data_IF_263616694689
#
_entry.id   IF_263616694689
#
_cell.length_a   1.000
_cell.length_b   1.000
_cell.length_c   1.000
_cell.angle_alpha   90.00
_cell.angle_beta   90.00
_cell.angle_gamma   90.00
#
_symmetry.space_group_name_H-M   'P 1'
#
loop_
_entity.id
_entity.type
_entity.pdbx_description
1 polymer ?
#
# COMPACT_ATOMS: atom_id res chain seq x y z
N UNK A 1 4.10 1.21 -39.00
CA UNK A 1 3.68 1.13 -37.55
C UNK A 1 3.57 0.22 -36.31
N UNK A 2 5.20 -0.76 -36.61
CA UNK A 2 5.05 -1.94 -35.69
C UNK A 2 6.12 -1.36 -34.96
N UNK A 3 6.84 -0.42 -35.13
CA UNK A 3 8.00 0.14 -33.65
C UNK A 3 7.32 0.50 -32.66
N UNK A 4 6.09 0.48 -32.21
CA UNK A 4 5.37 1.20 -31.36
C UNK A 4 4.55 0.16 -30.40
N UNK A 5 4.39 -0.93 -31.14
CA UNK A 5 3.87 -1.62 -30.59
C UNK A 5 4.92 -2.76 -29.80
N UNK A 6 6.31 -2.70 -30.31
CA UNK A 6 7.28 -3.66 -29.46
C UNK A 6 7.84 -2.62 -28.26
N UNK A 7 7.70 -1.49 -28.46
CA UNK A 7 7.86 -0.47 -26.71
C UNK A 7 6.93 -0.15 -26.14
N UNK A 8 5.78 -0.72 -25.92
CA UNK A 8 5.31 -0.60 -24.97
C UNK A 8 5.45 -1.99 -24.47
N UNK A 9 6.67 -1.99 -23.36
CA UNK A 9 6.05 -2.90 -22.30
C UNK A 9 4.68 -2.78 -21.70
N UNK A 10 4.31 -3.65 -21.51
CA UNK A 10 2.92 -4.11 -20.91
C UNK A 10 3.05 -3.54 -19.56
N UNK A 11 2.52 -2.45 -18.86
CA UNK A 11 3.06 -1.50 -17.75
C UNK A 11 2.98 -2.68 -16.40
N UNK A 12 1.79 -3.74 -16.67
CA UNK A 12 1.90 -4.63 -15.66
C UNK A 12 3.03 -5.94 -15.54
N UNK A 13 3.61 -5.60 -16.69
CA UNK A 13 4.96 -6.44 -16.61
C UNK A 13 5.66 -6.17 -16.03
N UNK A 14 6.49 -4.63 -16.67
CA UNK A 14 7.30 -3.57 -15.86
C UNK A 14 6.55 -3.57 -13.98
N UNK A 15 5.80 -3.68 -13.49
CA UNK A 15 5.39 -3.81 -12.23
C UNK A 15 5.55 -5.10 -11.29
N UNK A 16 5.11 -6.16 -12.79
CA UNK A 16 5.49 -7.25 -11.45
C UNK A 16 7.13 -7.57 -11.73
N UNK A 17 7.62 -7.21 -12.61
CA UNK A 17 9.24 -7.10 -12.31
C UNK A 17 9.94 -6.87 -11.37
N UNK A 18 9.32 -5.31 -10.91
CA UNK A 18 9.66 -4.10 -10.30
C UNK A 18 9.51 -4.54 -8.54
N UNK A 19 7.81 -5.11 -8.41
CA UNK A 19 6.87 -5.06 -7.13
C UNK A 19 7.57 -6.08 -6.20
N UNK A 20 8.42 -7.15 -6.41
CA UNK A 20 9.07 -7.40 -5.58
C UNK A 20 10.15 -7.24 -4.54
N UNK A 21 11.14 -6.74 -5.84
CA UNK A 21 12.06 -5.21 -5.14
C UNK A 21 11.52 -4.27 -4.04
N UNK A 22 10.47 -3.60 -4.82
CA UNK A 22 10.25 -2.91 -3.74
C UNK A 22 9.25 -2.91 -2.81
N UNK A 23 8.51 -4.13 -2.65
CA UNK A 23 8.16 -5.05 -1.54
C UNK A 23 9.09 -5.03 -0.38
N UNK A 24 9.85 -6.16 -0.68
CA UNK A 24 11.48 -6.54 -0.13
C UNK A 24 12.11 -5.01 0.88
N UNK A 25 11.70 -3.85 0.10
CA UNK A 25 12.81 -3.10 0.63
C UNK A 25 12.11 -2.39 1.48
N UNK A 26 10.30 -2.40 1.10
CA UNK A 26 9.76 -1.50 1.96
C UNK A 26 9.33 -2.46 3.25
N UNK A 27 9.33 -3.58 3.45
CA UNK A 27 9.35 -4.51 5.17
C UNK A 27 11.14 -4.63 5.19
N UNK A 28 12.30 -4.51 4.37
CA UNK A 28 13.01 -4.21 5.21
C UNK A 28 13.70 -2.51 6.14
N UNK A 29 12.84 -1.57 5.31
CA UNK A 29 12.84 -0.37 5.65
C UNK A 29 11.93 -0.26 6.77
N UNK A 30 10.71 -0.74 6.80
CA UNK A 30 9.85 -0.24 7.92
C UNK A 30 9.99 -1.09 9.24
N UNK A 31 10.98 -2.49 9.25
CA UNK A 31 11.72 -3.24 9.99
C UNK A 31 12.81 -2.63 10.59
N UNK A 32 14.02 -2.03 9.97
CA UNK A 32 14.72 -1.37 10.65
C UNK A 32 13.68 0.36 11.17
N UNK A 33 13.25 0.90 11.00
CA UNK A 33 12.34 2.11 11.47
C UNK A 33 12.05 1.37 12.91
N UNK A 34 11.11 0.37 12.77
CA UNK A 34 10.27 -0.05 14.63
C UNK A 34 11.38 -0.34 14.97
N UNK A 35 13.03 -0.35 14.92
CA UNK A 35 13.94 -0.76 15.99
C UNK A 35 14.55 0.88 16.66
N UNK A 36 14.06 2.02 15.94
CA UNK A 36 14.25 3.26 16.67
C UNK A 36 13.09 3.55 17.71
N UNK A 37 13.13 4.17 18.83
CA UNK A 37 12.48 4.12 19.60
C UNK A 37 11.14 4.96 19.84
N UNK A 38 11.51 6.24 18.58
CA UNK A 38 10.44 6.87 18.46
C UNK A 38 9.51 6.51 17.59
N UNK A 39 9.80 5.82 16.26
CA UNK A 39 9.13 5.30 15.52
C UNK A 39 7.62 4.79 15.36
N UNK A 40 8.04 3.82 16.74
CA UNK A 40 6.30 3.00 16.68
C UNK A 40 5.23 4.10 17.43
N UNK A 41 5.24 5.05 17.67
CA UNK A 41 4.70 6.59 18.12
C UNK A 41 4.21 7.26 17.08
N UNK A 42 5.38 7.56 16.21
CA UNK A 42 4.98 8.19 14.93
C UNK A 42 4.75 7.63 13.89
N UNK A 43 4.32 5.81 13.93
CA UNK A 43 4.08 5.11 12.98
C UNK A 43 1.96 5.41 13.56
N UNK A 44 1.62 5.42 14.64
CA UNK A 44 0.47 5.57 15.21
C UNK A 44 -0.15 6.79 14.60
N UNK A 45 0.70 8.10 14.38
CA UNK A 45 0.12 9.19 13.61
C UNK A 45 -0.28 8.95 11.95
N UNK A 46 1.20 8.46 11.32
CA UNK A 46 1.09 8.89 10.02
C UNK A 46 0.87 7.26 9.41
N UNK A 47 0.33 6.50 9.63
CA UNK A 47 -0.38 4.70 9.36
C UNK A 47 -1.70 5.32 9.01
N UNK A 48 -2.71 5.92 10.05
CA UNK A 48 -4.16 6.26 9.78
C UNK A 48 -4.03 7.62 8.58
N UNK A 49 -3.10 8.27 8.84
CA UNK A 49 -3.39 9.79 7.57
C UNK A 49 -2.84 8.66 6.26
N UNK A 50 -2.21 7.59 6.26
CA UNK A 50 -1.43 7.29 5.00
C UNK A 50 -2.77 6.44 4.32
N UNK A 51 -3.44 5.61 5.46
CA UNK A 51 -4.46 4.96 5.33
C UNK A 51 -6.12 5.68 4.33
N UNK A 52 -6.26 6.88 5.18
CA UNK A 52 -6.94 8.22 4.57
C UNK A 52 -6.67 8.80 3.26
N UNK A 53 -5.40 9.17 3.35
CA UNK A 53 -4.98 9.80 1.88
C UNK A 53 -4.62 8.93 0.75
N UNK A 54 -4.52 7.77 1.14
CA UNK A 54 -4.93 6.03 -0.17
C UNK A 54 -5.97 5.82 -0.17
N UNK A 55 -6.74 5.91 0.29
CA UNK A 55 -8.59 5.98 0.34
C UNK A 55 -8.84 7.00 -0.64
N UNK A 56 -8.59 8.17 -0.33
CA UNK A 56 -8.65 9.56 -1.23
C UNK A 56 -8.54 9.30 -2.86
N UNK A 57 -6.95 8.87 -2.91
CA UNK A 57 -6.29 8.87 -3.48
C UNK A 57 -6.97 8.19 -5.08
N UNK A 58 -7.30 6.69 -4.38
CA UNK A 58 -8.13 5.44 -4.73
C UNK A 58 -9.11 6.17 -5.72
N UNK A 59 -10.24 6.70 -4.79
CA UNK A 59 -11.71 7.04 -5.08
C UNK A 59 -11.18 7.97 -6.18
N UNK A 60 -10.38 9.22 -5.78
CA UNK A 60 -10.10 10.20 -7.50
C UNK A 60 -9.89 9.37 -8.54
N UNK A 61 -8.75 8.64 -8.76
CA UNK A 61 -7.89 7.70 -9.68
C UNK A 61 -9.43 6.92 -10.96
N UNK A 62 -10.53 6.19 -9.93
CA UNK A 62 -11.39 5.22 -10.32
C UNK A 62 -12.42 6.48 -10.92
N UNK A 63 -13.07 7.97 -9.84
CA UNK A 63 -14.42 8.44 -10.22
C UNK A 63 -13.67 9.11 -11.75
N UNK A 64 -12.17 9.48 -11.90
CA UNK A 64 -11.54 10.27 -12.89
C UNK A 64 -11.59 9.53 -13.86
N UNK A 65 -10.70 7.84 -14.06
CA UNK A 65 -10.82 6.94 -15.04
C UNK A 65 -11.98 6.86 -15.84
N UNK A 66 -13.17 7.12 -14.88
CA UNK A 66 -14.60 7.23 -15.79
C UNK A 66 -15.32 8.19 -16.35
N UNK A 67 -13.94 9.27 -16.49
CA UNK A 67 -14.66 10.48 -16.97
C UNK A 67 -13.38 11.30 -17.91
N UNK A 68 -14.36 12.56 -18.30
CA UNK A 68 -13.10 12.98 -19.72
C UNK A 68 -11.24 13.01 -19.30
N UNK A 69 -11.21 12.81 -18.06
CA UNK A 69 -9.62 12.80 -17.63
C UNK A 69 -9.14 11.57 -18.00
N UNK A 70 -8.94 10.59 -19.25
CA UNK A 70 -8.12 9.51 -19.28
C UNK A 70 -6.49 9.21 -18.84
N UNK A 71 -6.23 10.47 -18.48
CA UNK A 71 -4.77 10.37 -17.91
C UNK A 71 -5.16 9.89 -16.45
N UNK A 72 -6.14 9.84 -15.93
CA UNK A 72 -6.09 8.73 -14.44
C UNK A 72 -6.29 7.26 -14.61
N UNK A 73 -6.58 6.90 -16.03
CA UNK A 73 -6.69 5.47 -15.98
C UNK A 73 -5.45 4.86 -16.27
N UNK A 74 -4.19 5.66 -16.31
CA UNK A 74 -2.98 5.32 -16.37
C UNK A 74 -2.07 5.21 -14.42
N UNK A 75 -2.80 5.80 -13.82
CA UNK A 75 -2.73 5.68 -12.42
C UNK A 75 -2.91 4.68 -11.55
N UNK A 76 -1.65 3.70 -10.82
CA UNK A 76 -2.04 2.53 -10.28
C UNK A 76 -3.31 2.78 -8.97
N UNK A 77 -3.91 2.22 -8.64
CA UNK A 77 -4.66 2.29 -7.26
C UNK A 77 -3.93 1.68 -6.27
N UNK A 78 -3.80 2.14 -5.20
CA UNK A 78 -3.02 1.77 -3.72
C UNK A 78 -4.48 0.11 -3.18
N UNK A 79 -3.59 -0.73 -2.83
CA UNK A 79 -4.39 -2.09 -2.72
C UNK A 79 -4.78 -1.84 -1.35
N UNK A 80 -5.58 -0.55 -0.80
CA UNK A 80 -5.82 -0.37 0.72
C UNK A 80 -6.09 -2.02 1.36
N UNK A 81 -7.45 -2.85 0.63
CA UNK A 81 -8.32 -4.35 0.83
C UNK A 81 -6.68 -4.95 1.16
N UNK A 82 -5.54 -5.14 0.39
CA UNK A 82 -4.53 -6.25 0.46
C UNK A 82 -3.21 -5.61 2.13
N UNK A 83 -3.65 -4.30 1.99
CA UNK A 83 -2.84 -3.94 3.27
C UNK A 83 -3.45 -4.38 4.51
N UNK A 84 -4.56 -4.24 4.70
CA UNK A 84 -5.71 -4.16 5.43
C UNK A 84 -5.16 -5.98 5.75
N UNK A 85 -5.48 -6.76 5.17
CA UNK A 85 -5.93 -8.08 5.39
C UNK A 85 -4.45 -8.66 6.24
N UNK A 86 -2.98 -8.32 5.86
CA UNK A 86 -2.06 -8.27 5.94
C UNK A 86 -1.62 -7.91 7.20
N UNK A 87 -1.99 -7.05 7.25
CA UNK A 87 -2.09 -6.29 8.76
C UNK A 87 -2.92 -6.06 9.84
N UNK A 88 -4.27 -5.89 9.73
CA UNK A 88 -5.27 -6.49 10.71
C UNK A 88 -5.44 -7.68 11.36
N UNK A 89 -4.35 -8.89 11.07
CA UNK A 89 -5.02 -9.73 11.65
C UNK A 89 -4.14 -10.30 12.88
N UNK A 90 -3.23 -9.26 13.51
CA UNK A 90 -2.81 -8.90 14.37
C UNK A 90 -3.36 -8.17 15.81
N UNK A 91 -4.63 -8.63 15.34
CA UNK A 91 -5.63 -7.93 16.89
C UNK A 91 -6.14 -8.97 17.51
N UNK A 92 -6.45 -10.28 17.56
CA UNK A 92 -7.11 -11.24 18.12
C UNK A 92 -5.87 -12.36 18.81
N UNK A 93 -5.65 -12.12 19.80
CA UNK A 93 -5.36 -13.21 20.71
C UNK A 93 -4.13 -12.06 22.34
N UNK A 94 -5.09 -11.17 22.94
CA UNK A 94 -4.83 -10.74 24.23
C UNK A 94 -5.82 -11.35 25.15
N UNK A 95 -5.60 -12.59 25.42
CA UNK A 95 -7.09 -13.18 26.54
C UNK A 95 -6.34 -12.32 27.65
N UNK A 96 -6.90 -11.66 28.79
CA UNK A 96 -7.15 -10.88 29.70
C UNK A 96 -7.28 -12.42 30.58
N UNK A 97 -5.99 -12.63 31.42
CA UNK A 97 -6.47 -13.23 32.41
C UNK A 97 -6.08 -12.79 33.73
N UNK A 98 -7.52 -12.82 34.12
CA UNK A 98 -8.79 -12.46 35.03
C UNK A 98 -7.26 -13.49 36.53
N UNK A 99 -6.44 -12.93 37.25
CA UNK A 99 -5.94 -13.86 38.14
C UNK A 99 -7.22 -13.22 39.53
N UNK A 100 -8.18 -13.83 39.64
CA UNK A 100 -9.02 -13.44 41.23
C UNK A 100 -7.86 -14.71 42.21
N UNK A 101 -8.18 -13.42 43.41
CA UNK A 101 -7.44 -14.09 44.91
C UNK A 101 -8.49 -14.22 45.01
#
# INVERSE_FOLDING_TARGET
MEMYIKYEPTEKELYVKYEPKAEQCAVSAWRKLNKLPLFPQVALVVVPTAAYCSGKYNEIVVNNAEKVYKVASYLPLVLTEKIVKVFGEQTTEMEPSVSES
#
